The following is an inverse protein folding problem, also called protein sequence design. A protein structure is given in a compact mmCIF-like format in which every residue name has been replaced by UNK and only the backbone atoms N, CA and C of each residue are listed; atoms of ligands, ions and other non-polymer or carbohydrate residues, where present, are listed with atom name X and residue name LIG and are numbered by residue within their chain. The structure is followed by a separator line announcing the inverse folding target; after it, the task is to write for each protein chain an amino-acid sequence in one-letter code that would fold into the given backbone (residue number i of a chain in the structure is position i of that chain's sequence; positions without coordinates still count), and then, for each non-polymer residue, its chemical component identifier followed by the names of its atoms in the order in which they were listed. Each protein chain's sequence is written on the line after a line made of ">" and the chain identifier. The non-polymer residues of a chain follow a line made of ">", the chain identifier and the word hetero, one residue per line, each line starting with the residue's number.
data_IF_004985858774
#
_entry.id   IF_004985858774
#
_cell.length_a   1.000
_cell.length_b   1.000
_cell.length_c   1.000
_cell.angle_alpha   90.00
_cell.angle_beta   90.00
_cell.angle_gamma   90.00
#
_symmetry.space_group_name_H-M   'P 1'
#
loop_
_entity.id
_entity.type
_entity.pdbx_description
1 polymer ?
#
# COMPACT_ATOMS: atom_id res chain seq x y z
N UNK A 1 46.20 -32.57 69.98
CA UNK A 1 45.79 -31.32 70.44
C UNK A 1 45.57 -30.08 69.46
N UNK A 2 44.58 -29.95 69.09
CA UNK A 2 43.97 -29.27 67.57
C UNK A 2 44.63 -27.77 68.08
N UNK A 3 44.96 -26.90 66.64
CA UNK A 3 45.43 -25.44 66.77
C UNK A 3 44.32 -24.86 65.69
N UNK A 4 43.54 -24.19 66.47
CA UNK A 4 42.23 -23.55 65.75
C UNK A 4 42.69 -22.82 64.47
N UNK A 5 42.26 -22.57 63.54
CA UNK A 5 42.44 -21.04 62.84
C UNK A 5 41.08 -21.02 62.19
N UNK A 6 41.42 -19.66 62.80
CA UNK A 6 39.83 -18.26 62.05
C UNK A 6 39.68 -18.07 60.94
N UNK A 7 38.37 -18.48 60.52
CA UNK A 7 37.90 -18.18 59.01
C UNK A 7 37.82 -16.71 59.04
N UNK A 8 38.39 -16.30 58.47
CA UNK A 8 38.04 -14.24 57.93
C UNK A 8 36.91 -14.84 56.83
N UNK A 9 35.42 -14.09 57.58
CA UNK A 9 34.37 -13.91 56.72
C UNK A 9 34.63 -12.33 55.95
N UNK A 10 34.83 -12.28 54.17
CA UNK A 10 34.62 -11.14 53.64
C UNK A 10 33.25 -11.01 53.03
N UNK A 11 32.15 -10.20 53.70
CA UNK A 11 30.97 -10.07 52.80
C UNK A 11 31.09 -9.83 51.46
N UNK A 12 29.92 -10.68 50.74
CA UNK A 12 29.91 -10.15 49.45
C UNK A 12 29.83 -8.31 48.97
N UNK A 13 30.01 -7.92 48.50
CA UNK A 13 29.54 -6.51 48.16
C UNK A 13 28.66 -6.61 46.91
N UNK A 14 27.98 -6.64 47.17
CA UNK A 14 26.49 -6.03 45.95
C UNK A 14 26.69 -5.09 45.55
N UNK A 15 26.57 -5.44 44.22
CA UNK A 15 26.58 -3.94 43.49
C UNK A 15 25.17 -4.21 43.00
N UNK A 16 24.25 -3.24 42.80
CA UNK A 16 23.07 -2.94 41.99
C UNK A 16 22.80 -2.83 41.07
N UNK A 17 22.34 -3.84 39.12
CA UNK A 17 22.52 -3.69 38.11
C UNK A 17 21.81 -2.58 37.83
N UNK A 18 22.12 -1.58 37.17
CA UNK A 18 21.51 -0.23 36.60
C UNK A 18 20.56 -0.83 35.25
N UNK A 19 19.24 -0.20 35.63
CA UNK A 19 18.48 -1.23 34.46
C UNK A 19 18.12 -0.06 33.73
N UNK A 20 18.47 -0.15 32.37
CA UNK A 20 18.11 1.02 31.28
C UNK A 20 16.44 0.74 30.87
N UNK A 21 15.88 1.81 30.82
CA UNK A 21 14.56 1.30 30.15
C UNK A 21 14.95 1.24 28.77
N UNK A 22 14.11 0.42 28.00
CA UNK A 22 13.75 0.21 26.29
C UNK A 22 12.62 1.53 26.38
N UNK A 23 13.92 1.90 24.72
CA UNK A 23 12.74 2.96 24.53
C UNK A 23 11.43 2.65 23.67
N UNK A 24 10.64 2.47 23.71
CA UNK A 24 9.45 1.80 22.84
C UNK A 24 8.81 3.40 21.77
N UNK A 25 8.88 2.76 20.54
CA UNK A 25 8.58 3.82 19.60
C UNK A 25 7.25 3.79 19.61
N UNK A 26 6.09 4.72 19.84
CA UNK A 26 4.81 4.65 19.54
C UNK A 26 4.15 4.10 18.04
N UNK A 27 3.80 3.42 17.74
CA UNK A 27 2.96 2.61 16.49
C UNK A 27 1.63 3.82 16.89
N UNK A 28 1.92 4.33 15.33
CA UNK A 28 0.35 5.55 15.22
C UNK A 28 -0.58 4.21 14.60
N UNK A 29 -1.75 4.51 15.41
CA UNK A 29 -2.70 3.44 15.10
C UNK A 29 -3.72 4.46 14.06
N UNK A 30 -4.17 4.36 12.79
CA UNK A 30 -4.66 5.14 12.12
C UNK A 30 -6.18 4.45 12.29
N UNK A 31 -7.52 5.29 13.05
CA UNK A 31 -8.74 4.65 13.22
C UNK A 31 -9.64 4.53 12.11
N UNK A 32 -9.95 3.33 12.01
CA UNK A 32 -10.80 2.82 10.60
C UNK A 32 -12.38 3.70 10.76
N UNK A 33 -12.46 5.03 9.62
CA UNK A 33 -13.79 5.87 9.72
C UNK A 33 -14.87 5.02 9.43
N UNK A 34 -15.57 4.51 10.45
CA UNK A 34 -16.51 3.84 10.50
C UNK A 34 -17.99 4.46 10.15
N UNK A 35 -18.85 4.72 8.97
CA UNK A 35 -19.62 4.74 8.53
C UNK A 35 -20.77 4.09 9.02
N UNK A 36 -21.89 4.62 10.19
CA UNK A 36 -22.84 3.84 10.49
C UNK A 36 -23.79 3.90 9.88
N UNK A 37 -24.51 2.73 9.47
CA UNK A 37 -25.73 1.89 8.97
C UNK A 37 -26.71 2.61 9.16
N UNK A 38 -27.38 3.17 7.78
CA UNK A 38 -28.95 3.69 7.85
C UNK A 38 -29.79 3.17 7.71
N UNK A 39 -31.01 3.05 9.55
CA UNK A 39 -31.54 2.01 9.58
C UNK A 39 -32.64 2.98 8.94
N UNK A 40 -33.54 2.24 8.12
CA UNK A 40 -35.16 2.63 7.85
C UNK A 40 -36.03 1.94 8.57
N UNK A 41 -36.47 2.44 9.58
CA UNK A 41 -37.64 1.55 10.56
C UNK A 41 -38.72 1.06 9.51
N UNK A 42 -39.36 -0.14 9.87
CA UNK A 42 -40.66 -0.94 9.20
C UNK A 42 -41.81 -0.40 10.20
N UNK A 43 -42.83 0.20 8.86
CA UNK A 43 -43.96 0.58 9.66
C UNK A 43 -44.68 -0.37 9.90
N UNK A 44 -45.14 -0.34 10.80
CA UNK A 44 -46.03 -1.43 11.76
C UNK A 44 -47.21 -1.28 11.92
N UNK A 45 -48.07 -1.93 10.71
CA UNK A 45 -49.78 -1.65 11.36
C UNK A 45 -49.96 -2.65 12.13
N UNK A 46 -50.70 -1.96 13.13
CA UNK A 46 -51.48 -2.76 14.13
C UNK A 46 -52.87 -3.90 14.04
N UNK A 47 -52.48 -4.69 14.81
CA UNK A 47 -53.91 -5.86 14.05
C UNK A 47 -54.96 -5.72 15.45
N UNK A 48 -56.43 -5.54 14.84
CA UNK A 48 -56.98 -5.84 16.14
C UNK A 48 -57.17 -6.77 16.70
N UNK A 49 -57.19 -6.68 18.05
CA UNK A 49 -57.57 -7.86 18.85
C UNK A 49 -59.57 -8.47 19.03
N UNK A 50 -59.43 -10.04 18.92
CA UNK A 50 -60.82 -10.16 19.60
C UNK A 50 -60.66 -10.78 21.19
N UNK A 51 -61.34 -10.56 22.21
CA UNK A 51 -60.94 -10.58 23.22
C UNK A 51 -61.49 -12.10 23.38
N UNK A 52 -60.92 -12.61 24.47
CA UNK A 52 -61.31 -14.23 25.27
C UNK A 52 -60.79 -14.17 26.21
N UNK A 53 -60.88 -14.11 27.56
CA UNK A 53 -60.37 -15.37 29.18
C UNK A 53 -59.05 -15.52 28.80
N UNK A 54 -58.80 -15.49 30.38
CA UNK A 54 -57.55 -15.60 31.19
C UNK A 54 -57.03 -16.95 31.24
N UNK A 55 -56.02 -17.29 30.65
CA UNK A 55 -54.89 -18.13 30.50
C UNK A 55 -54.14 -17.65 31.33
N UNK A 56 -53.85 -19.22 32.16
CA UNK A 56 -52.47 -19.36 33.32
C UNK A 56 -51.64 -19.29 32.66
N UNK A 57 -50.55 -18.39 33.65
CA UNK A 57 -49.05 -17.82 33.18
C UNK A 57 -48.08 -19.14 32.96
N UNK A 58 -47.67 -19.45 31.49
CA UNK A 58 -47.15 -20.31 31.33
C UNK A 58 -45.44 -19.81 31.19
N UNK A 59 -44.56 -20.23 32.00
CA UNK A 59 -43.51 -20.00 32.10
C UNK A 59 -42.73 -20.67 30.88
N UNK A 60 -42.20 -19.70 30.08
CA UNK A 60 -40.85 -20.32 28.88
C UNK A 60 -40.29 -20.35 29.34
N UNK A 61 -38.97 -21.48 29.54
CA UNK A 61 -37.72 -21.71 29.68
C UNK A 61 -36.93 -20.98 27.83
N UNK A 62 -36.15 -19.84 28.22
CA UNK A 62 -35.75 -19.77 26.67
C UNK A 62 -34.77 -20.91 26.55
N UNK A 63 -35.12 -20.99 25.14
CA UNK A 63 -34.09 -22.21 24.35
C UNK A 63 -32.89 -21.35 23.94
N UNK A 64 -31.92 -22.02 24.35
CA UNK A 64 -30.70 -21.28 23.81
C UNK A 64 -30.25 -21.58 22.46
N UNK A 65 -30.22 -20.88 21.77
CA UNK A 65 -30.18 -21.76 20.16
C UNK A 65 -27.93 -21.18 20.07
N UNK A 66 -27.72 -22.23 19.85
CA UNK A 66 -25.96 -21.99 19.43
C UNK A 66 -25.98 -21.08 18.15
N UNK A 67 -25.08 -19.98 18.39
CA UNK A 67 -25.16 -19.04 17.41
C UNK A 67 -23.96 -20.06 16.02
N UNK A 68 -24.95 -19.56 14.48
CA UNK A 68 -24.39 -20.77 13.65
C UNK A 68 -23.20 -19.90 13.16
N UNK A 69 -22.00 -19.90 13.37
CA UNK A 69 -20.71 -19.60 12.81
C UNK A 69 -20.72 -19.55 11.71
N UNK A 70 -21.14 -18.70 10.18
CA UNK A 70 -20.77 -18.41 9.38
C UNK A 70 -19.43 -18.48 8.77
N UNK A 71 -18.85 -19.21 8.36
CA UNK A 71 -17.27 -18.72 7.61
C UNK A 71 -17.25 -17.88 6.83
N UNK A 72 -16.51 -17.08 6.41
CA UNK A 72 -16.74 -15.39 5.41
C UNK A 72 -16.39 -16.51 4.26
N UNK A 73 -17.09 -16.67 3.35
CA UNK A 73 -16.62 -17.33 2.01
C UNK A 73 -15.76 -16.25 1.02
N UNK A 74 -14.53 -16.51 1.63
CA UNK A 74 -13.72 -15.66 0.64
C UNK A 74 -14.18 -16.22 -0.84
N UNK A 75 -15.06 -15.01 -1.07
CA UNK A 75 -14.58 -14.83 -3.02
C UNK A 75 -13.14 -14.17 -3.44
N UNK A 76 -12.33 -15.07 -4.25
CA UNK A 76 -11.29 -14.19 -5.24
C UNK A 76 -11.67 -12.84 -5.43
N UNK A 77 -11.31 -11.72 -5.83
CA UNK A 77 -11.52 -10.79 -6.21
C UNK A 77 -11.80 -11.01 -7.79
N UNK A 78 -13.27 -10.87 -8.37
CA UNK A 78 -13.76 -11.04 -9.17
C UNK A 78 -12.87 -9.68 -9.98
N UNK A 79 -11.91 -10.59 -11.10
CA UNK A 79 -11.38 -9.59 -11.75
C UNK A 79 -12.80 -8.52 -12.36
N UNK A 80 -13.00 -7.19 -11.81
CA UNK A 80 -13.53 -6.57 -12.64
C UNK A 80 -12.88 -6.41 -13.92
N UNK A 81 -13.66 -6.46 -15.15
CA UNK A 81 -13.45 -6.05 -16.12
C UNK A 81 -14.29 -5.26 -16.03
N UNK A 82 -13.04 -3.42 -15.87
CA UNK A 82 -13.44 -2.50 -15.92
C UNK A 82 -13.87 -1.64 -16.92
N UNK A 83 -14.49 -1.13 -17.12
CA UNK A 83 -15.26 -0.78 -18.01
C UNK A 83 -14.79 -0.12 -19.13
N UNK A 84 -13.73 -0.69 -20.08
CA UNK A 84 -12.36 -0.43 -20.64
C UNK A 84 -11.92 1.42 -19.94
N UNK A 85 -11.74 0.97 -18.47
CA UNK A 85 -11.55 2.45 -17.67
C UNK A 85 -10.21 2.84 -18.39
N UNK A 86 -9.97 4.16 -18.36
CA UNK A 86 -9.01 5.20 -18.54
C UNK A 86 -8.04 4.81 -18.13
N UNK A 87 -7.13 4.84 -18.61
CA UNK A 87 -5.45 4.38 -17.88
C UNK A 87 -5.19 6.00 -17.03
N UNK A 88 -5.27 5.40 -15.74
CA UNK A 88 -5.15 6.75 -14.59
C UNK A 88 -4.34 8.26 -15.37
N UNK A 89 -4.84 8.78 -15.31
CA UNK A 89 -4.32 10.49 -15.79
C UNK A 89 -2.97 10.19 -15.72
N UNK A 90 -2.80 10.25 -14.14
CA UNK A 90 -1.29 10.46 -13.37
C UNK A 90 -0.11 9.28 -13.90
N UNK A 91 -0.58 8.22 -14.46
CA UNK A 91 0.34 7.00 -15.14
C UNK A 91 0.66 7.37 -16.40
N UNK A 92 -0.70 8.31 -17.18
CA UNK A 92 -0.27 8.20 -18.77
C UNK A 92 0.98 9.78 -18.45
N UNK A 93 1.27 10.58 -17.75
CA UNK A 93 1.84 11.66 -17.39
C UNK A 93 3.18 11.29 -17.58
N UNK A 94 3.35 10.10 -16.89
CA UNK A 94 4.69 9.50 -16.90
C UNK A 94 4.75 8.20 -18.35
N UNK A 95 4.06 8.61 -19.04
CA UNK A 95 4.58 7.74 -20.78
C UNK A 95 4.94 8.81 -21.68
N UNK A 96 5.93 7.90 -22.70
CA UNK A 96 6.44 8.50 -22.87
C UNK A 96 6.22 7.76 -24.53
N UNK A 97 5.47 8.47 -25.14
CA UNK A 97 4.59 7.69 -26.88
C UNK A 97 6.33 7.74 -27.85
N UNK A 98 6.72 8.33 -27.91
CA UNK A 98 8.17 8.60 -28.36
C UNK A 98 8.87 7.58 -28.25
N UNK A 99 9.32 7.57 -27.33
CA UNK A 99 10.35 6.26 -26.52
C UNK A 99 9.93 5.36 -26.68
N UNK A 100 8.62 4.94 -26.19
CA UNK A 100 8.32 4.06 -26.34
C UNK A 100 7.89 3.10 -27.67
N UNK A 101 7.61 3.94 -28.72
CA UNK A 101 7.69 3.38 -30.19
C UNK A 101 8.91 3.32 -30.63
N UNK A 102 10.21 4.07 -30.35
CA UNK A 102 11.39 4.24 -30.83
C UNK A 102 11.88 2.82 -30.16
N UNK A 103 11.43 2.30 -28.68
CA UNK A 103 12.29 0.84 -27.84
C UNK A 103 11.40 -0.06 -28.37
N UNK A 104 10.10 -0.24 -28.95
CA UNK A 104 9.40 -1.46 -29.59
C UNK A 104 8.88 -1.04 -30.54
N UNK A 105 9.82 -1.64 -31.72
CA UNK A 105 9.71 -1.30 -32.93
C UNK A 105 8.52 -2.20 -34.26
N UNK A 106 8.28 -3.78 -33.07
CA UNK A 106 6.79 -4.15 -33.17
C UNK A 106 5.88 -3.64 -33.52
N UNK A 107 5.87 -2.98 -32.41
CA UNK A 107 4.34 -1.88 -31.72
C UNK A 107 4.68 -0.89 -32.77
N UNK A 108 5.58 -0.14 -33.45
CA UNK A 108 5.53 0.85 -34.03
C UNK A 108 4.91 0.11 -35.17
N UNK A 109 5.73 -0.79 -36.26
CA UNK A 109 5.61 -1.27 -37.35
C UNK A 109 3.76 -1.50 -37.13
N UNK A 110 3.29 -2.32 -36.38
CA UNK A 110 1.92 -3.02 -36.14
C UNK A 110 1.14 -1.26 -36.49
N UNK A 111 1.64 -0.12 -36.35
CA UNK A 111 0.48 1.03 -35.90
C UNK A 111 -0.31 0.46 -34.36
N UNK A 112 0.05 0.16 -33.49
CA UNK A 112 -1.12 0.15 -32.47
C UNK A 112 -0.64 0.84 -31.50
N UNK A 113 -1.76 1.49 -30.61
CA UNK A 113 -1.89 2.67 -29.70
C UNK A 113 -0.70 2.20 -28.83
N UNK A 114 0.47 3.38 -28.33
CA UNK A 114 1.25 2.71 -27.46
C UNK A 114 1.32 2.88 -26.06
N UNK A 115 0.50 3.67 -26.06
CA UNK A 115 -0.16 3.76 -24.73
C UNK A 115 -1.14 2.51 -23.94
N UNK A 116 -2.01 2.30 -25.11
CA UNK A 116 -3.42 1.39 -24.99
C UNK A 116 -2.16 -0.50 -24.64
N UNK A 117 -1.25 -0.06 -25.64
CA UNK A 117 -0.73 -1.38 -25.29
C UNK A 117 -0.05 -2.00 -24.02
N UNK A 118 1.11 -0.54 -23.93
CA UNK A 118 1.24 -0.70 -22.10
C UNK A 118 0.37 -0.84 -21.46
N UNK A 119 -0.42 -0.34 -21.26
CA UNK A 119 -1.92 -0.59 -19.80
C UNK A 119 -2.50 -1.84 -20.22
N UNK A 120 -2.30 -2.67 -20.90
CA UNK A 120 -2.74 -4.41 -21.41
C UNK A 120 -2.02 -4.84 -21.02
N UNK A 121 -0.85 -5.04 -21.86
CA UNK A 121 0.51 -6.00 -22.47
C UNK A 121 2.00 -5.91 -22.28
N UNK A 122 2.09 -4.58 -22.30
CA UNK A 122 3.02 -4.09 -22.28
C UNK A 122 4.11 -4.06 -21.11
N UNK A 123 3.45 -3.65 -19.84
CA UNK A 123 4.19 -3.63 -18.58
C UNK A 123 4.27 -5.11 -18.13
N UNK A 124 3.32 -6.08 -18.48
CA UNK A 124 3.63 -7.35 -18.51
C UNK A 124 4.66 -7.95 -19.28
N UNK A 125 4.52 -7.68 -20.40
CA UNK A 125 5.94 -7.90 -21.10
C UNK A 125 7.39 -7.38 -20.80
N UNK A 126 7.29 -6.60 -18.93
CA UNK A 126 8.30 -5.98 -18.72
C UNK A 126 9.10 -4.71 -19.55
N UNK A 127 7.89 -4.05 -20.68
CA UNK A 127 8.35 -2.68 -21.86
C UNK A 127 8.56 -1.77 -20.49
N UNK A 128 9.33 -0.68 -20.87
CA UNK A 128 9.80 0.61 -20.04
C UNK A 128 8.93 1.65 -20.72
N UNK A 129 8.38 2.40 -19.72
CA UNK A 129 7.19 3.54 -20.62
C UNK A 129 7.65 4.51 -20.77
N UNK A 130 9.11 4.90 -20.24
CA UNK A 130 10.25 6.51 -20.82
C UNK A 130 11.50 5.49 -20.30
N UNK A 131 12.45 7.18 -20.39
CA UNK A 131 13.55 6.22 -20.20
C UNK A 131 13.95 6.10 -18.77
N UNK A 132 13.48 6.92 -18.05
CA UNK A 132 13.80 6.78 -16.70
C UNK A 132 13.10 6.26 -15.21
N UNK A 133 12.05 5.00 -15.93
CA UNK A 133 11.63 4.14 -15.31
C UNK A 133 11.27 2.67 -16.10
N UNK A 134 12.10 1.47 -15.17
CA UNK A 134 12.81 0.36 -15.19
C UNK A 134 11.37 -0.72 -15.09
N UNK A 135 10.58 -1.03 -15.51
CA UNK A 135 9.19 -1.92 -15.40
C UNK A 135 9.58 -3.32 -14.94
N UNK A 136 10.78 -4.12 -14.98
CA UNK A 136 10.86 -5.11 -14.31
C UNK A 136 11.79 -4.61 -13.36
N UNK A 137 12.83 -3.85 -13.25
CA UNK A 137 13.72 -3.27 -12.11
C UNK A 137 11.96 -3.15 -10.63
N UNK A 138 11.49 -2.36 -11.51
CA UNK A 138 10.39 -1.82 -10.73
C UNK A 138 9.66 -3.37 -9.48
N UNK A 139 9.31 -3.92 -10.51
CA UNK A 139 8.59 -4.81 -10.20
C UNK A 139 9.62 -6.39 -9.07
N UNK A 140 11.09 -6.45 -9.48
CA UNK A 140 11.95 -6.87 -9.17
C UNK A 140 12.21 -6.24 -7.69
N UNK A 141 12.30 -5.25 -7.39
CA UNK A 141 12.51 -4.25 -5.78
C UNK A 141 11.57 -4.11 -4.81
N UNK A 142 10.36 -4.03 -5.82
CA UNK A 142 8.67 -4.14 -4.96
C UNK A 142 8.20 -5.48 -5.02
N UNK A 143 8.17 -6.22 -4.65
CA UNK A 143 7.85 -8.11 -4.86
C UNK A 143 6.23 -8.14 -4.13
N UNK A 144 6.23 -6.71 -3.65
CA UNK A 144 4.12 -6.51 -3.27
C UNK A 144 3.98 -6.39 -3.94
N UNK A 145 4.24 -5.20 -5.49
CA UNK A 145 3.70 -4.70 -6.76
C UNK A 145 3.18 -5.86 -7.29
N UNK A 146 4.41 -6.65 -7.99
CA UNK A 146 4.43 -8.11 -8.42
C UNK A 146 3.16 -9.13 -7.79
N UNK A 147 3.35 -9.22 -6.80
CA UNK A 147 2.10 -10.39 -6.43
C UNK A 147 0.81 -10.02 -6.61
N UNK A 148 0.53 -8.63 -6.07
CA UNK A 148 -0.14 -8.20 -6.35
C UNK A 148 -1.27 -8.15 -8.07
N UNK A 149 0.09 -8.06 -8.53
CA UNK A 149 -0.27 -8.36 -10.28
C UNK A 149 -0.67 -6.43 -10.59
N UNK A 150 -0.50 -5.44 -9.91
CA UNK A 150 -0.51 -4.00 -10.40
C UNK A 150 0.55 -3.54 -11.18
N UNK A 151 -0.10 -3.11 -12.38
CA UNK A 151 0.92 -1.97 -13.20
C UNK A 151 1.84 -1.12 -12.68
N UNK A 152 3.29 -1.27 -12.60
CA UNK A 152 4.25 -0.81 -11.66
C UNK A 152 4.44 0.86 -11.77
N UNK A 153 3.98 1.45 -13.37
CA UNK A 153 3.69 2.88 -13.62
C UNK A 153 2.52 3.23 -13.02
N UNK A 154 1.18 2.61 -12.72
CA UNK A 154 0.56 2.82 -12.03
C UNK A 154 0.50 3.10 -10.30
N UNK A 155 1.20 2.39 -10.22
CA UNK A 155 1.64 1.75 -8.51
C UNK A 155 2.31 2.98 -8.17
N UNK A 156 3.77 3.22 -8.87
CA UNK A 156 4.63 4.14 -9.23
C UNK A 156 3.92 5.79 -9.09
N UNK A 157 2.92 5.74 -9.98
CA UNK A 157 2.38 7.31 -10.38
C UNK A 157 1.68 8.25 -9.30
N UNK A 158 0.69 7.19 -8.73
CA UNK A 158 -0.09 7.26 -7.87
C UNK A 158 0.05 6.88 -5.97
N UNK A 159 1.23 5.99 -5.79
CA UNK A 159 1.96 5.85 -4.63
C UNK A 159 3.43 5.61 -4.19
N UNK A 160 4.21 5.40 -5.52
CA UNK A 160 5.37 4.58 -4.97
C UNK A 160 6.26 6.01 -4.96
N UNK A 161 6.35 6.70 -5.37
CA UNK A 161 7.06 8.36 -5.10
C UNK A 161 6.67 8.98 -4.09
N UNK A 162 5.46 9.00 -3.19
CA UNK A 162 4.86 9.17 -1.95
C UNK A 162 5.79 8.40 -1.48
N UNK A 163 5.86 7.31 -1.16
CA UNK A 163 6.55 6.43 -0.54
C UNK A 163 8.28 6.67 -0.69
N UNK A 164 8.72 7.62 -1.25
CA UNK A 164 10.15 7.36 -1.84
C UNK A 164 11.01 6.41 -2.64
N UNK A 165 10.17 5.34 -3.23
CA UNK A 165 10.18 4.91 -4.45
C UNK A 165 11.06 5.18 -5.62
N UNK A 166 12.00 4.51 -5.90
CA UNK A 166 12.49 5.07 -7.20
C UNK A 166 12.11 4.12 -8.41
N UNK A 167 11.66 4.74 -9.72
CA UNK A 167 11.32 4.00 -10.74
C UNK A 167 12.41 3.39 -11.84
N UNK A 168 13.47 4.30 -11.47
CA UNK A 168 14.87 2.81 -11.67
C UNK A 168 15.55 3.34 -10.98
N UNK A 169 16.77 2.90 -11.38
CA UNK A 169 18.52 2.68 -10.78
C UNK A 169 18.68 4.27 -11.36
N UNK A 170 17.83 4.72 -12.32
CA UNK A 170 18.77 6.08 -13.31
C UNK A 170 17.58 7.58 -12.74
N UNK A 171 16.88 7.46 -11.57
CA UNK A 171 15.87 8.27 -10.93
C UNK A 171 16.48 7.99 -9.59
N UNK A 172 16.62 9.15 -8.66
CA UNK A 172 16.83 8.40 -7.35
C UNK A 172 15.33 9.84 -6.89
N UNK A 173 14.07 8.85 -6.39
CA UNK A 173 13.07 10.13 -5.92
C UNK A 173 13.45 11.22 -4.71
N UNK A 174 14.04 10.44 -3.87
CA UNK A 174 14.41 11.37 -2.62
C UNK A 174 15.12 12.50 -2.47
N UNK A 175 16.07 12.33 -3.61
CA UNK A 175 17.65 12.93 -3.53
C UNK A 175 16.70 14.29 -4.29
N UNK A 176 16.24 14.07 -5.66
CA UNK A 176 15.36 14.81 -6.22
C UNK A 176 14.83 15.71 -5.82
N UNK A 177 13.82 15.45 -4.68
CA UNK A 177 12.92 15.72 -3.98
C UNK A 177 13.42 16.91 -3.15
N UNK A 178 14.60 16.45 -2.45
CA UNK A 178 15.89 16.89 -1.30
C UNK A 178 16.61 17.62 -1.99
N UNK A 179 16.95 18.06 -3.24
CA UNK A 179 17.65 18.92 -4.45
C UNK A 179 16.45 19.95 -5.08
N UNK A 180 15.81 19.69 -4.91
CA UNK A 180 14.75 20.70 -5.61
C UNK A 180 13.13 20.73 -4.67
N UNK A 181 13.49 21.65 -3.64
CA UNK A 181 12.79 22.08 -2.81
C UNK A 181 11.56 22.88 -3.25
N UNK A 182 11.73 23.48 -4.48
CA UNK A 182 10.53 23.78 -5.35
C UNK A 182 9.43 22.96 -5.83
N UNK A 183 10.07 21.72 -5.87
CA UNK A 183 8.97 20.58 -6.46
C UNK A 183 8.69 19.69 -5.73
N UNK A 184 9.47 19.67 -4.51
CA UNK A 184 8.73 19.10 -3.15
C UNK A 184 7.67 20.14 -2.43
N UNK A 185 8.23 21.09 -2.14
CA UNK A 185 6.65 21.83 -1.75
C UNK A 185 5.42 22.55 -2.31
N UNK A 186 5.52 21.98 -3.88
CA UNK A 186 4.50 21.64 -4.92
C UNK A 186 3.77 20.68 -5.02
N UNK A 187 4.47 20.09 -4.36
CA UNK A 187 3.28 18.08 -4.31
C UNK A 187 4.08 17.49 -5.63
N UNK A 188 4.87 17.46 -6.75
CA UNK A 188 4.59 17.39 -7.96
C UNK A 188 5.28 16.13 -7.93
N UNK A 189 5.02 14.75 -8.55
CA UNK A 189 5.52 13.76 -8.85
C UNK A 189 7.09 14.52 -9.03
N UNK A 190 8.28 13.67 -9.15
CA UNK A 190 9.36 13.85 -9.31
C UNK A 190 9.75 13.74 -10.44
N UNK A 191 9.59 12.05 -10.98
CA UNK A 191 9.34 11.75 -12.34
C UNK A 191 8.55 12.30 -13.23
N UNK A 192 7.49 12.76 -13.12
CA UNK A 192 6.91 13.72 -13.55
C UNK A 192 7.56 15.21 -14.45
N UNK A 193 8.28 15.55 -12.99
CA UNK A 193 8.30 17.21 -13.47
C UNK A 193 9.80 16.85 -13.90
N UNK A 194 10.76 15.63 -13.75
CA UNK A 194 11.71 15.67 -14.51
C UNK A 194 11.53 15.41 -15.92
N UNK A 195 10.89 14.88 -16.47
CA UNK A 195 10.46 14.49 -18.08
C UNK A 195 9.84 15.64 -18.67
N UNK A 196 8.79 16.62 -17.95
CA UNK A 196 8.62 17.71 -18.55
C UNK A 196 9.23 19.08 -18.16
N UNK A 197 10.23 19.20 -17.26
CA UNK A 197 10.91 20.27 -16.88
C UNK A 197 12.03 19.74 -16.57
N UNK A 198 12.84 19.63 -15.67
CA UNK A 198 13.52 19.52 -15.18
C UNK A 198 14.70 18.81 -16.00
N UNK A 199 14.55 17.83 -16.80
CA UNK A 199 15.57 18.06 -17.75
C UNK A 199 15.92 19.03 -18.57
N UNK A 200 15.18 19.86 -19.23
CA UNK A 200 15.17 20.93 -20.43
C UNK A 200 15.64 22.26 -19.06
N UNK A 201 15.53 21.83 -17.69
CA UNK A 201 15.86 23.13 -16.97
C UNK A 201 17.12 22.62 -16.63
N UNK A 202 17.97 21.71 -16.89
CA UNK A 202 19.21 20.76 -16.70
C UNK A 202 19.70 20.11 -14.90
N UNK A 203 18.37 20.00 -14.50
CA UNK A 203 18.23 19.64 -13.46
C UNK A 203 18.87 17.74 -13.69
N UNK A 204 19.07 17.14 -12.51
CA UNK A 204 19.77 15.94 -12.37
C UNK A 204 18.94 15.06 -12.03
N UNK A 205 18.76 13.59 -12.66
CA UNK A 205 18.03 12.65 -12.17
C UNK A 205 18.70 11.84 -10.60
N UNK A 206 19.95 12.21 -10.77
CA UNK A 206 20.71 11.57 -9.31
C UNK A 206 20.73 9.88 -9.56
N UNK A 207 20.74 9.06 -10.99
CA UNK A 207 21.25 8.25 -10.84
C UNK A 207 22.52 7.65 -10.31
N UNK A 208 21.89 6.14 -9.01
CA UNK A 208 23.38 6.28 -8.19
C UNK A 208 23.02 4.85 -8.28
N UNK A 209 22.59 3.91 -9.43
CA UNK A 209 22.29 2.47 -9.09
C UNK A 209 21.73 1.85 -8.70
N UNK A 210 21.11 1.90 -7.75
CA UNK A 210 19.97 1.14 -7.05
C UNK A 210 18.52 1.68 -6.96
N UNK A 211 17.94 0.72 -6.53
CA UNK A 211 16.20 1.08 -5.72
C UNK A 211 16.36 1.02 -4.32
N UNK A 212 15.75 2.65 -4.07
CA UNK A 212 15.48 2.61 -2.37
C UNK A 212 14.14 2.63 -2.12
#
# INVERSE_FOLDING_TARGET
>A
MPAFYEQIYSEPVYVDPYYVEPVYEETFYAEPIYAEPVYVEPLYVEPYYVETDYVETVYLTPAYVEPVYVQPVYVAPVPVSEPVGVYPAEAALLFDDYFYLATNPDIAAAGIDPLGHYATVGWIEGRDPNAFFDTQGYLFAYPEVDAAGIDPLVHYALFGWLEGRDPSTFFDTDSYLFAYPDVDAAGINPLEHYLYAGAAEGRLAFADGVFS
#
